data_IF_439878110010
#
_entry.id   IF_439878110010
#
_cell.length_a   1.000
_cell.length_b   1.000
_cell.length_c   1.000
_cell.angle_alpha   90.00
_cell.angle_beta   90.00
_cell.angle_gamma   90.00
#
_symmetry.space_group_name_H-M   'P 1'
#
loop_
_entity.id
_entity.type
_entity.pdbx_description
1 polymer ?
#
# COMPACT_ATOMS: atom_id res chain seq x y z
N UNK A 1 -56.15 -6.77 9.46
CA UNK A 1 -55.20 -5.63 10.76
C UNK A 1 -54.18 -6.24 10.87
N UNK A 2 -52.88 -6.55 10.22
CA UNK A 2 -51.53 -6.82 10.83
C UNK A 2 -50.57 -6.01 11.55
N UNK A 3 -50.12 -6.17 12.61
CA UNK A 3 -49.56 -5.17 13.77
C UNK A 3 -48.00 -4.95 13.65
N UNK A 4 -47.41 -3.28 13.35
CA UNK A 4 -46.07 -3.15 13.02
C UNK A 4 -45.48 -3.36 14.32
N UNK A 5 -44.43 -4.09 14.22
CA UNK A 5 -43.39 -4.02 15.74
C UNK A 5 -42.35 -3.84 14.55
N UNK A 6 -42.17 -2.15 15.30
CA UNK A 6 -40.75 -1.55 15.08
C UNK A 6 -39.95 -1.91 16.46
N UNK A 7 -39.14 -2.03 16.50
CA UNK A 7 -37.98 -2.39 17.20
C UNK A 7 -36.57 -2.05 16.75
N UNK A 8 -35.84 -0.71 17.61
CA UNK A 8 -34.90 0.40 17.29
C UNK A 8 -33.68 -0.19 18.20
N UNK A 9 -32.53 -0.91 18.06
CA UNK A 9 -31.66 -1.09 19.25
C UNK A 9 -30.36 -0.32 18.59
N UNK A 10 -29.42 0.09 18.51
CA UNK A 10 -28.06 0.82 18.51
C UNK A 10 -27.09 0.45 19.57
N UNK A 11 -26.47 -0.18 19.38
CA UNK A 11 -25.55 -0.52 20.49
C UNK A 11 -24.52 0.39 20.55
N UNK A 12 -23.93 1.02 20.76
CA UNK A 12 -22.44 1.96 20.30
C UNK A 12 -21.55 0.78 20.99
N UNK A 13 -20.39 1.18 19.83
CA UNK A 13 -19.00 0.77 20.46
C UNK A 13 -18.28 2.11 21.53
N UNK A 14 -17.73 1.72 22.50
CA UNK A 14 -16.75 2.52 23.02
C UNK A 14 -15.89 2.15 22.75
N UNK A 15 -15.10 3.34 22.16
CA UNK A 15 -13.33 3.44 22.12
C UNK A 15 -12.79 3.66 23.39
N UNK A 16 -12.35 2.63 23.71
CA UNK A 16 -11.30 2.65 25.09
C UNK A 16 -9.63 3.70 24.71
N UNK A 17 -9.86 4.77 25.01
CA UNK A 17 -8.39 5.72 24.92
C UNK A 17 -7.96 5.02 26.21
N UNK A 18 -6.51 4.49 26.02
CA UNK A 18 -5.69 4.36 26.88
C UNK A 18 -3.83 4.75 26.45
N UNK A 19 -3.85 5.89 26.78
CA UNK A 19 -2.56 6.37 27.73
C UNK A 19 -1.32 6.17 26.69
N UNK A 20 -0.41 7.06 26.00
CA UNK A 20 0.79 7.17 25.73
C UNK A 20 1.88 7.53 27.08
N UNK A 21 2.45 6.17 27.30
CA UNK A 21 3.43 7.03 28.22
C UNK A 21 4.65 6.96 27.86
N UNK A 22 5.58 7.98 27.90
CA UNK A 22 6.99 8.65 27.37
C UNK A 22 7.39 8.25 28.57
N UNK A 23 8.25 7.25 28.07
CA UNK A 23 10.04 7.09 29.22
C UNK A 23 11.05 7.25 28.64
N UNK A 24 11.60 8.64 28.78
CA UNK A 24 12.73 9.17 28.62
C UNK A 24 13.74 7.93 29.80
N UNK A 25 14.68 7.67 29.56
CA UNK A 25 15.81 7.19 30.76
C UNK A 25 17.07 8.32 29.50
N UNK A 26 17.17 8.61 30.86
CA UNK A 26 18.80 9.19 30.14
C UNK A 26 19.79 8.99 31.88
N UNK A 27 20.82 8.69 31.00
CA UNK A 27 22.45 8.86 31.72
C UNK A 27 22.89 7.88 32.45
N UNK A 28 24.09 7.08 32.04
CA UNK A 28 24.86 7.14 33.42
C UNK A 28 26.34 7.36 32.44
N UNK A 29 26.95 8.25 33.25
CA UNK A 29 28.45 8.74 32.32
C UNK A 29 29.70 7.84 32.89
N UNK A 30 30.64 7.78 31.73
CA UNK A 30 31.76 7.08 32.43
C UNK A 30 32.75 7.96 31.36
N UNK A 31 33.28 9.17 31.86
CA UNK A 31 34.67 9.90 31.58
C UNK A 31 35.95 9.13 31.79
N UNK A 32 36.49 8.52 30.81
CA UNK A 32 38.06 7.66 30.68
C UNK A 32 38.97 8.56 30.11
N UNK A 33 39.58 10.10 29.89
CA UNK A 33 40.51 10.03 29.54
C UNK A 33 41.56 9.33 30.02
N UNK A 34 42.25 8.52 28.80
CA UNK A 34 43.52 8.61 28.83
C UNK A 34 44.29 8.81 28.09
N UNK A 35 45.37 9.96 28.50
CA UNK A 35 46.22 10.50 27.76
C UNK A 35 47.69 9.75 27.54
N UNK A 36 47.95 9.27 26.10
CA UNK A 36 49.21 8.07 25.88
C UNK A 36 49.57 8.73 24.75
N UNK A 37 51.18 9.12 24.58
CA UNK A 37 51.74 10.27 23.50
C UNK A 37 51.47 9.70 22.33
N UNK A 38 52.20 10.53 21.27
CA UNK A 38 52.40 9.96 19.96
C UNK A 38 53.88 9.35 19.52
N UNK A 39 53.42 7.90 19.12
CA UNK A 39 54.93 7.68 18.81
C UNK A 39 55.36 7.58 17.12
N UNK A 40 56.04 8.06 16.33
CA UNK A 40 56.26 8.07 15.55
C UNK A 40 56.40 6.73 14.48
N UNK A 41 55.82 6.80 13.11
CA UNK A 41 56.24 5.64 12.34
C UNK A 41 55.80 5.91 10.80
N UNK A 42 56.22 6.58 10.15
CA UNK A 42 55.70 6.79 8.68
C UNK A 42 55.96 5.56 8.34
N UNK A 43 55.04 4.47 7.44
CA UNK A 43 55.13 4.15 6.42
C UNK A 43 54.25 4.14 5.63
N UNK A 44 54.21 4.57 4.46
CA UNK A 44 53.40 4.51 3.16
C UNK A 44 53.44 3.32 2.59
N UNK A 45 52.38 2.28 3.71
CA UNK A 45 52.25 0.86 3.08
C UNK A 45 51.10 1.06 2.05
N UNK A 46 51.45 0.29 0.66
CA UNK A 46 50.76 1.22 -0.65
C UNK A 46 49.40 0.85 -0.58
N UNK A 47 48.63 1.99 -0.80
CA UNK A 47 47.22 1.84 -1.59
C UNK A 47 47.28 1.07 -2.41
N UNK A 48 46.25 -0.60 -1.91
CA UNK A 48 46.06 -1.30 -2.62
C UNK A 48 44.75 -0.42 -3.11
N UNK A 49 44.73 0.17 -4.58
CA UNK A 49 43.30 0.04 -5.08
C UNK A 49 42.61 -0.73 -5.35
N UNK A 50 42.09 -1.11 -3.86
CA UNK A 50 40.95 -1.89 -4.49
C UNK A 50 40.04 -1.04 -5.59
N UNK A 51 39.82 -1.55 -6.67
CA UNK A 51 39.33 -2.01 -7.91
C UNK A 51 37.45 -1.71 -7.30
N UNK A 52 36.92 -0.29 -7.41
CA UNK A 52 35.55 -0.25 -7.06
C UNK A 52 34.83 -1.26 -7.71
N UNK A 53 34.56 -2.34 -7.13
CA UNK A 53 33.39 -2.96 -7.87
C UNK A 53 32.31 -2.25 -7.38
N UNK A 54 31.88 -1.35 -8.22
CA UNK A 54 30.80 -0.11 -8.25
C UNK A 54 29.55 -1.58 -8.71
N UNK A 55 28.41 -1.69 -7.73
CA UNK A 55 27.43 -1.75 -8.20
C UNK A 55 26.70 -0.34 -9.40
N UNK A 56 26.81 -0.57 -10.50
CA UNK A 56 26.09 0.38 -11.16
C UNK A 56 24.40 -0.62 -10.89
N UNK A 57 23.75 0.76 -10.00
CA UNK A 57 22.48 0.14 -10.07
C UNK A 57 21.99 1.43 -10.94
N UNK A 58 21.96 0.84 -12.15
CA UNK A 58 21.27 1.30 -13.56
C UNK A 58 19.83 1.42 -13.12
N UNK A 59 19.17 2.06 -13.17
CA UNK A 59 17.85 2.37 -13.34
C UNK A 59 17.45 2.69 -14.00
N UNK A 60 17.72 1.69 -15.07
CA UNK A 60 17.28 1.63 -16.57
C UNK A 60 15.14 1.74 -16.78
N UNK A 61 14.76 2.27 -17.06
CA UNK A 61 13.35 2.13 -16.80
C UNK A 61 12.71 0.71 -17.93
N UNK A 62 13.50 -0.71 -17.50
CA UNK A 62 13.19 -1.36 -17.89
C UNK A 62 12.18 -2.15 -16.93
N UNK A 63 11.18 -2.56 -17.68
CA UNK A 63 9.60 -2.92 -17.17
C UNK A 63 10.34 -3.78 -16.32
N UNK A 64 10.02 -3.44 -14.22
CA UNK A 64 10.40 -4.56 -13.76
C UNK A 64 9.65 -5.47 -13.67
N UNK A 65 9.83 -6.79 -13.20
CA UNK A 65 9.32 -7.99 -13.37
C UNK A 65 8.68 -8.17 -11.63
N UNK A 66 7.32 -9.14 -11.10
CA UNK A 66 7.49 -9.17 -10.07
C UNK A 66 9.03 -10.28 -9.29
N UNK A 67 9.72 -11.09 -9.94
CA UNK A 67 10.79 -11.24 -9.55
C UNK A 67 12.24 -10.58 -9.03
N UNK A 68 11.84 -9.26 -9.66
CA UNK A 68 13.31 -8.51 -9.21
C UNK A 68 12.62 -7.77 -7.66
N UNK A 69 11.49 -7.62 -7.39
CA UNK A 69 10.59 -7.06 -6.27
C UNK A 69 10.81 -7.67 -5.03
N UNK A 70 9.25 -8.85 -5.40
CA UNK A 70 9.69 -9.85 -4.61
C UNK A 70 9.83 -11.79 -5.27
N UNK A 71 10.92 -12.23 -5.41
CA UNK A 71 10.91 -13.67 -5.76
C UNK A 71 10.38 -14.43 -5.36
N UNK A 72 9.37 -14.29 -4.05
CA UNK A 72 8.71 -15.27 -3.15
C UNK A 72 7.08 -15.40 -3.35
N UNK A 73 7.06 -14.36 -4.21
CA UNK A 73 5.53 -14.07 -4.39
C UNK A 73 5.19 -15.34 -5.26
N UNK A 74 3.50 -15.98 -4.80
CA UNK A 74 3.18 -17.08 -5.64
C UNK A 74 1.77 -16.77 -5.41
N UNK A 75 0.72 -17.70 -6.52
CA UNK A 75 -0.86 -17.43 -6.78
C UNK A 75 -1.24 -16.24 -6.74
N UNK A 76 -2.26 -15.63 -6.33
CA UNK A 76 -2.44 -14.24 -6.23
C UNK A 76 -1.67 -13.25 -5.69
N UNK A 77 -1.04 -13.49 -4.92
CA UNK A 77 0.09 -12.33 -4.18
C UNK A 77 1.15 -12.05 -5.34
N UNK A 78 1.11 -12.74 -6.44
CA UNK A 78 2.17 -12.61 -7.32
C UNK A 78 1.04 -11.97 -8.47
N UNK A 79 0.25 -12.24 -8.91
CA UNK A 79 -1.01 -11.68 -10.05
C UNK A 79 -1.13 -10.01 -9.45
N UNK A 80 -1.33 -9.57 -8.30
CA UNK A 80 -1.78 -8.70 -7.88
C UNK A 80 -0.34 -7.84 -8.23
N UNK A 81 0.80 -7.89 -7.81
CA UNK A 81 2.34 -7.37 -7.76
C UNK A 81 2.03 -7.36 -9.89
N UNK A 82 2.25 -7.99 -10.02
CA UNK A 82 2.30 -8.21 -11.77
C UNK A 82 1.30 -7.06 -12.38
N UNK A 83 0.33 -6.99 -11.95
CA UNK A 83 -0.74 -5.62 -12.24
C UNK A 83 -0.47 -4.77 -11.93
N UNK A 84 -0.08 -4.33 -10.83
CA UNK A 84 0.56 -3.07 -10.18
C UNK A 84 1.52 -2.79 -10.63
N UNK A 85 3.10 -3.21 -11.30
CA UNK A 85 3.90 -3.10 -12.05
C UNK A 85 3.26 -2.49 -13.41
N UNK A 86 2.99 -2.98 -14.13
CA UNK A 86 1.95 -2.91 -15.53
C UNK A 86 0.94 -1.60 -15.26
N UNK A 87 0.79 -1.07 -13.99
CA UNK A 87 -0.28 0.02 -13.94
C UNK A 87 -1.57 -0.44 -14.43
N UNK A 88 -2.31 -1.56 -14.10
CA UNK A 88 -3.84 -2.25 -14.14
C UNK A 88 -4.03 -2.45 -13.06
N UNK A 89 -5.41 -2.29 -13.10
CA UNK A 89 -6.15 -2.89 -12.07
C UNK A 89 -7.26 -4.22 -12.16
N UNK A 90 -6.97 -5.02 -11.43
CA UNK A 90 -7.17 -6.46 -11.73
C UNK A 90 -8.75 -6.42 -11.47
N UNK A 91 -9.59 -5.26 -10.28
CA UNK A 91 -10.90 -5.15 -9.73
C UNK A 91 -11.50 -3.91 -10.92
N UNK A 92 -10.95 -3.49 -11.55
CA UNK A 92 -11.82 -2.58 -12.24
C UNK A 92 -13.53 -2.47 -12.70
N UNK A 93 -13.44 -3.80 -13.45
CA UNK A 93 -14.51 -4.26 -13.88
C UNK A 93 -15.79 -4.04 -12.57
N UNK A 94 -15.31 -3.76 -11.07
CA UNK A 94 -16.32 -3.44 -10.09
C UNK A 94 -16.96 -2.67 -9.82
N UNK A 95 -16.31 -1.31 -10.01
CA UNK A 95 -16.66 0.09 -9.74
C UNK A 95 -16.91 0.57 -11.07
N UNK A 96 -18.04 0.58 -11.90
CA UNK A 96 -18.16 0.93 -13.32
C UNK A 96 -18.35 2.09 -13.16
N UNK A 97 -18.02 2.92 -13.65
CA UNK A 97 -18.07 4.83 -13.61
C UNK A 97 -18.98 5.00 -15.14
N UNK A 98 -19.84 6.15 -15.22
CA UNK A 98 -20.29 6.83 -16.38
C UNK A 98 -21.50 7.05 -16.10
N UNK A 99 -22.86 7.79 -17.02
CA UNK A 99 -23.95 8.47 -17.00
C UNK A 99 -24.86 7.25 -16.52
N UNK A 100 -25.93 7.89 -16.37
CA UNK A 100 -26.72 6.43 -15.67
C UNK A 100 -27.32 5.80 -16.82
N UNK A 101 -27.60 6.41 -18.49
CA UNK A 101 -27.34 5.98 -19.47
C UNK A 101 -29.15 6.18 -19.87
N UNK A 102 -29.15 5.91 -21.07
CA UNK A 102 -30.46 6.42 -22.07
C UNK A 102 -30.76 5.35 -22.63
N UNK A 103 -31.87 4.98 -23.21
CA UNK A 103 -32.63 4.00 -24.32
C UNK A 103 -31.89 3.87 -25.35
N UNK A 104 -31.07 4.90 -26.21
CA UNK A 104 -29.90 5.35 -26.80
C UNK A 104 -28.40 5.15 -26.58
N UNK A 105 -28.62 5.23 -25.26
CA UNK A 105 -26.83 5.05 -24.91
C UNK A 105 -26.77 4.55 -23.81
N UNK A 106 -26.82 2.86 -23.31
CA UNK A 106 -27.34 2.36 -21.44
C UNK A 106 -25.68 2.76 -21.23
N UNK A 107 -26.06 2.46 -19.93
CA UNK A 107 -25.21 2.26 -19.18
C UNK A 107 -24.36 0.49 -19.16
N UNK A 108 -23.47 0.84 -19.29
CA UNK A 108 -22.24 -0.37 -19.76
C UNK A 108 -22.04 -0.80 -18.56
N UNK A 109 -22.33 -2.05 -18.09
CA UNK A 109 -21.66 -3.04 -17.02
C UNK A 109 -20.81 -4.32 -17.48
N UNK A 110 -19.27 -4.17 -17.05
CA UNK A 110 -18.66 -5.95 -17.42
C UNK A 110 -19.06 -6.52 -16.63
N UNK A 111 -18.80 -7.61 -16.99
CA UNK A 111 -18.78 -9.00 -16.10
C UNK A 111 -18.18 -10.17 -16.50
N UNK A 112 -17.59 -11.16 -16.34
CA UNK A 112 -17.18 -12.30 -16.45
C UNK A 112 -17.83 -13.33 -16.93
N UNK A 113 -19.26 -13.19 -16.21
CA UNK A 113 -20.46 -13.88 -16.60
C UNK A 113 -21.15 -13.49 -17.50
N UNK A 114 -22.42 -14.28 -17.74
CA UNK A 114 -23.70 -13.62 -18.39
C UNK A 114 -24.40 -13.21 -17.79
N UNK A 115 -24.54 -13.36 -16.69
CA UNK A 115 -25.48 -12.29 -15.64
C UNK A 115 -24.55 -11.93 -14.22
N UNK A 116 -24.61 -10.70 -13.89
CA UNK A 116 -24.42 -10.06 -12.75
C UNK A 116 -25.27 -9.27 -12.35
N UNK A 117 -25.26 -8.88 -11.05
CA UNK A 117 -25.84 -8.10 -9.49
C UNK A 117 -25.37 -6.88 -9.90
N UNK A 118 -26.35 -6.07 -9.78
CA UNK A 118 -26.34 -4.43 -10.37
C UNK A 118 -27.34 -3.81 -9.14
N UNK A 119 -26.20 -2.98 -8.21
CA UNK A 119 -27.24 -2.01 -7.44
C UNK A 119 -27.29 -0.48 -8.21
N UNK A 120 -28.31 0.14 -8.38
CA UNK A 120 -28.69 1.18 -8.56
C UNK A 120 -28.58 1.93 -7.54
N UNK A 121 -27.86 3.48 -7.63
CA UNK A 121 -28.24 4.18 -6.57
C UNK A 121 -29.14 5.01 -6.96
N UNK A 122 -29.33 5.78 -7.88
CA UNK A 122 -30.49 6.90 -8.68
C UNK A 122 -29.45 7.73 -9.39
N UNK A 123 -30.08 8.85 -9.59
CA UNK A 123 -29.02 9.99 -9.87
C UNK A 123 -28.02 10.59 -8.56
N UNK A 124 -27.82 12.08 -9.44
CA UNK A 124 -26.99 12.93 -8.58
C UNK A 124 -27.40 13.46 -6.97
N UNK A 125 -28.64 12.90 -6.87
CA UNK A 125 -29.46 13.16 -5.50
C UNK A 125 -29.66 11.79 -5.23
N UNK A 126 -29.63 10.53 -5.50
CA UNK A 126 -30.32 9.12 -4.89
C UNK A 126 -31.24 9.22 -5.07
N UNK A 127 -32.34 9.65 -5.69
CA UNK A 127 -33.55 9.68 -6.34
C UNK A 127 -33.86 8.83 -7.28
N UNK A 128 -34.53 8.46 -7.52
CA UNK A 128 -35.13 7.81 -8.93
C UNK A 128 -36.29 9.06 -9.70
N UNK A 129 -35.56 9.73 -11.08
CA UNK A 129 -36.86 10.48 -11.73
C UNK A 129 -37.87 9.63 -11.64
N UNK A 130 -38.63 9.28 -11.83
CA UNK A 130 -39.67 8.69 -11.97
C UNK A 130 -40.53 9.41 -13.27
#
# INVERSE_FOLDING_TARGET
>A
MWRRLTSSQLKAFAFGAVSAASRRSASSSANRFITGRPLASATPVAATLLAHRGFSSESATTVKKVEDVMPIATGHEREELEAELEGRDLLDINYPVGPFGTKEAPAVVKSYYDKRVVGCPGGEDGRSRS
#
